data_IF_913209321333
#
_entry.id   IF_913209321333
#
_cell.length_a   1.000
_cell.length_b   1.000
_cell.length_c   1.000
_cell.angle_alpha   90.00
_cell.angle_beta   90.00
_cell.angle_gamma   90.00
#
_symmetry.space_group_name_H-M   'P 1'
#
loop_
_entity.id
_entity.type
_entity.pdbx_description
1 polymer ?
#
# COMPACT_ATOMS: atom_id res chain seq x y z
N UNK A 1 10.25 -9.84 3.51
CA UNK A 1 9.67 -9.57 4.94
C UNK A 1 8.38 -8.34 4.07
N UNK A 2 6.87 -8.85 4.49
CA UNK A 2 6.20 -8.21 4.52
C UNK A 2 5.96 -7.05 5.55
N UNK A 3 5.54 -5.84 4.78
CA UNK A 3 4.82 -4.59 5.12
C UNK A 3 3.33 -4.12 5.60
N UNK A 4 2.94 -3.60 6.97
CA UNK A 4 2.16 -3.64 7.09
C UNK A 4 1.99 -1.93 6.72
N UNK A 5 0.79 -0.92 6.37
CA UNK A 5 0.87 0.05 6.42
C UNK A 5 -0.72 1.07 6.62
N UNK A 6 -0.77 1.81 7.97
CA UNK A 6 -2.38 2.42 7.40
C UNK A 6 -2.39 3.36 6.79
N UNK A 7 -3.14 2.68 5.99
CA UNK A 7 -3.37 3.94 5.30
C UNK A 7 -4.76 4.99 5.26
N UNK A 8 -5.21 5.05 6.00
CA UNK A 8 -5.91 6.06 6.95
C UNK A 8 -4.72 7.23 7.47
N UNK A 9 -3.82 6.95 7.77
CA UNK A 9 -2.70 7.58 8.37
C UNK A 9 -2.02 8.13 7.20
N UNK A 10 -1.94 7.97 6.34
CA UNK A 10 -1.32 8.01 5.30
C UNK A 10 -1.44 8.73 4.00
N UNK A 11 -1.04 10.02 3.73
CA UNK A 11 -1.44 10.92 2.57
C UNK A 11 -0.78 9.80 1.50
N UNK A 12 -1.44 10.30 0.44
CA UNK A 12 -2.36 10.08 -0.91
C UNK A 12 -0.37 10.00 -1.68
N UNK A 13 0.32 11.29 -1.32
CA UNK A 13 1.56 11.42 -1.86
C UNK A 13 2.68 10.36 -1.30
N UNK A 14 2.56 10.34 -0.22
CA UNK A 14 3.17 9.23 0.66
C UNK A 14 3.24 7.39 0.01
N UNK A 15 1.72 7.72 0.11
CA UNK A 15 0.90 5.90 -0.60
C UNK A 15 1.85 5.74 -1.70
N UNK A 16 2.00 6.89 -2.93
CA UNK A 16 2.25 6.46 -4.03
C UNK A 16 4.00 6.11 -4.27
N UNK A 17 4.52 6.72 -3.15
CA UNK A 17 5.69 6.57 -2.95
C UNK A 17 6.35 4.87 -2.55
N UNK A 18 5.42 4.73 -1.29
CA UNK A 18 5.87 3.56 -1.06
C UNK A 18 5.26 2.14 -2.30
N UNK A 19 4.03 2.52 -2.72
CA UNK A 19 3.61 1.61 -4.23
C UNK A 19 4.87 1.88 -5.25
N UNK A 20 5.53 2.40 -5.24
CA UNK A 20 6.58 2.51 -6.11
C UNK A 20 7.41 1.50 -6.05
N UNK A 21 8.09 2.04 -4.60
CA UNK A 21 9.30 1.64 -3.75
C UNK A 21 8.59 0.02 -3.44
N UNK A 22 7.82 -0.51 -3.29
CA UNK A 22 7.41 -1.81 -2.85
C UNK A 22 7.55 -2.50 -4.48
N UNK A 23 7.17 -2.03 -5.48
CA UNK A 23 6.83 -2.84 -6.55
C UNK A 23 8.27 -2.63 -7.36
N UNK A 24 9.41 -2.17 -7.27
CA UNK A 24 10.81 -2.07 -7.37
C UNK A 24 11.72 -2.82 -6.75
N UNK A 25 11.41 -2.40 -5.59
CA UNK A 25 12.07 -3.59 -4.46
C UNK A 25 11.54 -4.84 -4.26
N UNK A 26 10.23 -5.59 -4.84
CA UNK A 26 9.83 -6.51 -4.79
C UNK A 26 9.12 -6.77 -3.25
N UNK A 27 8.75 -5.96 -2.73
CA UNK A 27 8.34 -6.30 -0.96
C UNK A 27 6.58 -6.68 -1.08
N UNK A 28 6.51 -7.28 -0.15
CA UNK A 28 5.02 -7.27 -0.18
C UNK A 28 4.16 -6.03 0.71
N UNK A 29 3.32 -5.63 0.33
CA UNK A 29 3.19 -4.46 1.14
C UNK A 29 1.54 -4.57 1.40
N UNK A 30 0.86 -4.16 2.40
CA UNK A 30 -0.45 -4.87 2.51
C UNK A 30 -0.71 -3.03 3.10
N UNK A 31 -1.37 -2.47 2.70
CA UNK A 31 -2.18 -1.41 3.21
C UNK A 31 -3.79 -1.26 3.49
N UNK A 32 -3.96 -0.79 4.93
CA UNK A 32 -5.37 -1.64 5.94
C UNK A 32 -5.91 0.15 5.87
N UNK A 33 -7.31 -0.20 5.71
CA UNK A 33 -7.84 1.30 5.64
C UNK A 33 -9.24 0.53 6.04
N UNK A 34 -10.18 1.30 6.41
CA UNK A 34 -11.47 1.59 6.98
C UNK A 34 -12.45 1.86 6.11
N UNK A 35 -11.75 2.71 4.99
CA UNK A 35 -12.87 2.75 3.74
C UNK A 35 -12.26 2.43 2.54
N UNK A 36 -12.61 1.95 1.54
CA UNK A 36 -12.27 1.63 0.40
C UNK A 36 -11.05 3.02 -0.17
N UNK A 37 -9.99 2.41 -0.81
CA UNK A 37 -8.78 3.33 -1.16
C UNK A 37 -8.60 2.62 -2.77
N UNK A 38 -7.51 3.82 -3.83
CA UNK A 38 -7.18 3.24 -4.66
C UNK A 38 -5.73 3.12 -5.04
N UNK A 39 -5.59 1.41 -5.12
CA UNK A 39 -4.30 1.94 -5.20
C UNK A 39 -3.11 1.03 -6.69
N UNK A 40 -2.53 1.08 -7.01
CA UNK A 40 -2.01 0.64 -8.22
C UNK A 40 -2.03 -0.56 -8.39
N UNK A 41 -2.07 -1.20 -9.51
CA UNK A 41 -1.87 -2.78 -9.75
C UNK A 41 -0.45 -3.30 -9.79
N UNK A 42 -0.44 -4.33 -8.72
CA UNK A 42 0.74 -4.68 -8.17
C UNK A 42 0.66 -5.71 -7.82
N UNK A 43 1.36 -7.00 -8.19
CA UNK A 43 1.33 -8.14 -7.44
C UNK A 43 2.48 -8.14 -6.03
N UNK A 44 2.47 -7.10 -5.97
CA UNK A 44 3.50 -6.93 -4.17
C UNK A 44 2.85 -5.88 -3.68
N UNK A 45 1.25 -5.30 -4.39
CA UNK A 45 0.72 -4.29 -3.33
C UNK A 45 -0.56 -5.05 -3.52
N UNK A 46 -1.14 -5.16 -1.91
CA UNK A 46 -2.61 -5.64 -1.03
C UNK A 46 -2.83 -4.16 -0.37
N UNK A 47 -4.16 -4.87 -0.41
CA UNK A 47 -5.80 -3.72 0.26
C UNK A 47 -5.83 -4.63 1.17
N UNK A 48 -6.28 -4.50 2.54
CA UNK A 48 -7.02 -4.99 3.28
C UNK A 48 -8.00 -3.35 3.80
N UNK A 49 -9.44 -3.54 3.94
CA UNK A 49 -10.71 -2.95 4.88
C UNK A 49 -11.31 -3.65 5.67
N UNK A 50 -10.90 -2.71 7.08
CA UNK A 50 -11.36 -3.42 8.13
C UNK A 50 -12.59 -2.47 8.30
#
# INVERSE_FOLDING_TARGET
MPIWVDADACPVPIREILCRAATRWQIDTTFIANHAITLPPSPYIKRRQV
#
